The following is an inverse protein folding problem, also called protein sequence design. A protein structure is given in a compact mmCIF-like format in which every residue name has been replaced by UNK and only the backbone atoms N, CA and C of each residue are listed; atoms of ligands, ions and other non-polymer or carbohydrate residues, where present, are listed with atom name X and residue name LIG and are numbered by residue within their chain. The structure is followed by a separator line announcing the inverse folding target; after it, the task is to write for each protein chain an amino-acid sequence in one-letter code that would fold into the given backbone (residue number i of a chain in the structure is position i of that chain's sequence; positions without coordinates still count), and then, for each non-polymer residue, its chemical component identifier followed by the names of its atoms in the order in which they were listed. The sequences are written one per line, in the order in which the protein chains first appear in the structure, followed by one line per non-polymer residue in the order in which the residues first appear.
data_IF_521663074272
#
_entry.id   IF_521663074272
#
_cell.length_a   1.000
_cell.length_b   1.000
_cell.length_c   1.000
_cell.angle_alpha   90.00
_cell.angle_beta   90.00
_cell.angle_gamma   90.00
#
_symmetry.space_group_name_H-M   'P 1'
#
loop_
_entity.id
_entity.type
_entity.pdbx_description
1 polymer ?
#
# COMPACT_ATOMS: atom_id res chain seq x y z
N UNK A 1 -4.42 11.97 -19.71
CA UNK A 1 -3.53 11.42 -20.96
C UNK A 1 -4.38 11.84 -22.07
N UNK A 2 -3.91 11.98 -23.32
CA UNK A 2 -4.44 11.88 -24.74
C UNK A 2 -4.45 10.62 -25.60
N UNK A 3 -2.84 10.03 -25.29
CA UNK A 3 -2.68 8.84 -25.86
C UNK A 3 -3.41 7.18 -25.04
N UNK A 4 -3.55 6.23 -26.07
CA UNK A 4 -3.82 5.18 -25.29
C UNK A 4 -2.84 4.43 -25.59
N UNK A 5 -3.07 2.61 -24.69
CA UNK A 5 -1.47 1.79 -24.38
C UNK A 5 -0.89 2.11 -25.40
N UNK A 6 -1.27 1.46 -27.01
CA UNK A 6 -0.76 1.05 -28.36
C UNK A 6 -0.16 2.64 -28.49
N UNK A 7 -0.74 3.86 -28.52
CA UNK A 7 -0.29 5.06 -28.84
C UNK A 7 0.97 5.11 -27.72
N UNK A 8 1.17 4.62 -26.77
CA UNK A 8 1.98 5.03 -26.19
C UNK A 8 3.62 4.09 -26.48
N UNK A 9 2.54 2.93 -26.63
CA UNK A 9 3.90 1.62 -27.07
C UNK A 9 4.41 1.99 -28.76
N UNK A 10 3.69 2.50 -29.14
CA UNK A 10 4.77 2.75 -30.81
C UNK A 10 5.70 4.19 -30.38
N UNK A 11 6.28 4.77 -29.14
CA UNK A 11 7.10 5.80 -29.35
C UNK A 11 7.83 5.63 -27.77
N UNK A 12 7.48 4.84 -27.22
CA UNK A 12 8.42 4.14 -25.79
C UNK A 12 9.87 3.73 -26.29
N UNK A 13 9.72 2.61 -27.72
CA UNK A 13 11.23 1.73 -28.25
C UNK A 13 11.99 3.17 -28.87
N UNK A 14 11.21 4.14 -29.36
CA UNK A 14 11.52 5.14 -30.62
C UNK A 14 12.29 6.03 -29.20
N UNK A 15 11.94 6.77 -27.84
CA UNK A 15 12.63 7.12 -26.68
C UNK A 15 13.45 6.51 -26.44
N UNK A 16 13.71 5.29 -25.93
CA UNK A 16 14.87 4.14 -25.20
C UNK A 16 15.67 4.10 -26.26
N UNK A 17 15.56 4.02 -27.76
CA UNK A 17 17.02 4.10 -28.65
C UNK A 17 17.31 5.29 -28.94
N UNK A 18 16.71 6.23 -28.44
CA UNK A 18 17.34 7.64 -28.56
C UNK A 18 18.10 8.04 -27.31
N UNK A 19 17.93 7.54 -26.37
CA UNK A 19 18.23 7.85 -25.07
C UNK A 19 20.06 7.01 -25.18
N UNK A 20 19.53 5.71 -25.44
CA UNK A 20 20.64 4.76 -25.40
C UNK A 20 21.75 5.36 -26.77
N UNK A 21 21.69 5.92 -27.64
CA UNK A 21 22.15 5.96 -29.16
C UNK A 21 22.43 7.43 -28.36
N UNK A 22 22.29 8.39 -27.67
CA UNK A 22 22.22 9.38 -27.11
C UNK A 22 23.88 9.32 -25.26
N UNK A 23 23.91 8.06 -25.52
CA UNK A 23 24.88 7.76 -23.92
C UNK A 23 23.99 8.17 -22.92
N UNK A 24 22.18 8.12 -22.53
CA UNK A 24 21.66 8.57 -21.66
C UNK A 24 20.88 7.29 -21.17
N UNK A 25 21.38 5.63 -21.34
CA UNK A 25 20.52 4.52 -21.30
C UNK A 25 21.00 4.45 -19.17
N UNK A 26 20.99 5.02 -18.40
CA UNK A 26 20.64 5.66 -17.22
C UNK A 26 19.51 6.11 -16.77
N UNK A 27 18.85 7.15 -17.88
CA UNK A 27 17.74 7.83 -17.60
C UNK A 27 16.30 6.30 -17.90
N UNK A 28 15.55 6.99 -17.12
CA UNK A 28 14.56 5.42 -16.71
C UNK A 28 12.85 6.32 -17.11
N UNK A 29 12.39 5.72 -18.32
CA UNK A 29 11.31 6.09 -19.00
C UNK A 29 10.43 5.38 -18.12
N UNK A 30 9.07 6.46 -17.49
CA UNK A 30 8.12 6.70 -17.07
C UNK A 30 7.11 6.39 -17.96
N UNK A 31 5.66 6.04 -17.59
CA UNK A 31 4.27 6.24 -18.32
C UNK A 31 3.21 5.58 -17.63
N UNK A 32 2.23 6.11 -17.22
CA UNK A 32 1.70 6.98 -17.76
C UNK A 32 1.38 8.57 -17.43
N UNK A 33 1.15 9.04 -16.36
CA UNK A 33 1.01 10.00 -15.55
C UNK A 33 -0.29 10.20 -15.62
N UNK A 34 -1.44 8.52 -15.81
CA UNK A 34 -2.53 8.70 -15.86
C UNK A 34 -3.73 9.72 -15.07
N UNK A 35 -4.83 10.15 -15.60
CA UNK A 35 -5.50 11.34 -14.22
C UNK A 35 -6.07 10.53 -12.55
N UNK A 36 -6.32 9.42 -12.80
CA UNK A 36 -6.44 8.45 -11.95
C UNK A 36 -5.69 7.29 -12.10
N UNK A 37 -5.87 6.39 -10.95
CA UNK A 37 -5.16 4.80 -11.01
C UNK A 37 -5.98 4.09 -11.76
N UNK A 38 -7.47 4.17 -12.15
CA UNK A 38 -8.09 3.25 -13.02
C UNK A 38 -7.82 3.43 -14.25
N UNK A 39 -7.44 4.19 -15.29
CA UNK A 39 -7.08 4.32 -16.21
C UNK A 39 -5.61 4.08 -16.28
N UNK A 40 -4.66 4.36 -15.21
CA UNK A 40 -3.38 3.67 -15.18
C UNK A 40 -2.98 2.11 -15.49
N UNK A 41 -4.43 1.43 -14.67
CA UNK A 41 -4.41 0.08 -14.67
C UNK A 41 -4.73 -0.57 -16.03
N UNK A 42 -5.66 0.43 -16.67
CA UNK A 42 -5.73 0.01 -18.24
C UNK A 42 -4.65 0.17 -18.99
N UNK A 43 -3.88 1.29 -19.20
CA UNK A 43 -2.66 1.85 -19.70
C UNK A 43 -1.67 1.07 -19.72
N UNK A 44 -1.44 0.10 -18.31
CA UNK A 44 -0.36 -0.43 -18.07
C UNK A 44 -0.52 -2.01 -18.60
N UNK A 45 -1.93 -2.08 -18.21
CA UNK A 45 -2.28 -4.04 -18.83
C UNK A 45 -2.02 -3.72 -20.56
N UNK A 46 -2.44 -2.96 -21.39
CA UNK A 46 -2.17 -2.88 -22.45
C UNK A 46 -0.40 -2.73 -22.86
N UNK A 47 0.04 -1.62 -21.96
CA UNK A 47 1.65 -1.69 -22.46
C UNK A 47 2.43 -3.15 -21.97
N UNK A 48 1.97 -3.92 -20.82
CA UNK A 48 2.61 -4.76 -20.56
C UNK A 48 2.21 -6.40 -21.46
N UNK A 49 1.21 -6.15 -22.07
CA UNK A 49 0.65 -7.05 -23.05
C UNK A 49 1.67 -6.65 -24.46
N UNK A 50 2.12 -4.99 -24.58
CA UNK A 50 2.93 -4.51 -25.77
C UNK A 50 4.28 -5.12 -25.72
N UNK A 51 4.60 -5.56 -24.22
CA UNK A 51 6.26 -6.10 -23.97
C UNK A 51 6.81 -4.76 -23.73
N UNK A 52 6.60 -3.51 -23.35
CA UNK A 52 6.46 -2.33 -22.78
C UNK A 52 8.00 -2.03 -21.95
N UNK A 53 7.41 -3.22 -20.74
CA UNK A 53 8.18 -3.04 -19.17
C UNK A 53 9.81 -3.43 -19.94
N UNK A 54 10.73 -3.45 -20.73
CA UNK A 54 11.32 -4.16 -21.36
C UNK A 54 12.55 -2.55 -21.75
N UNK A 55 11.73 -1.52 -21.48
CA UNK A 55 12.05 -0.09 -22.17
C UNK A 55 11.76 0.97 -21.45
N UNK A 56 11.06 0.27 -19.88
CA UNK A 56 10.52 1.31 -19.14
C UNK A 56 11.39 0.97 -17.21
N UNK A 57 11.20 1.91 -16.66
CA UNK A 57 11.99 1.91 -15.05
C UNK A 57 10.89 1.71 -14.22
N UNK A 58 9.66 2.61 -14.80
CA UNK A 58 8.08 2.60 -13.45
C UNK A 58 6.76 3.09 -14.28
N UNK A 59 6.10 2.38 -13.55
CA UNK A 59 4.72 2.65 -14.42
C UNK A 59 4.16 3.89 -12.95
N UNK A 60 4.17 5.28 -14.00
CA UNK A 60 3.78 6.30 -12.97
C UNK A 60 1.41 6.97 -13.32
N UNK A 61 1.23 7.47 -12.45
CA UNK A 61 -0.33 7.84 -12.14
C UNK A 61 -0.58 8.66 -10.96
N UNK A 62 -1.12 10.00 -11.60
CA UNK A 62 -2.22 10.87 -10.68
C UNK A 62 -2.78 10.42 -10.16
N UNK A 63 -3.80 10.85 -9.17
CA UNK A 63 -4.48 10.34 -8.11
C UNK A 63 -6.01 10.89 -8.03
N UNK A 64 -6.27 12.28 -9.05
CA UNK A 64 -7.14 13.28 -9.26
C UNK A 64 -8.59 12.17 -9.70
N UNK A 65 -8.38 11.31 -10.78
CA UNK A 65 -9.52 10.18 -11.26
C UNK A 65 -9.86 9.69 -10.24
N UNK A 66 -8.61 9.18 -9.35
CA UNK A 66 -9.15 7.99 -8.18
C UNK A 66 -7.70 7.41 -7.82
N UNK A 67 -7.64 7.60 -6.00
CA UNK A 67 -6.85 7.24 -5.77
C UNK A 67 -6.19 5.89 -5.93
N UNK A 68 -4.71 5.62 -5.67
CA UNK A 68 -3.94 4.24 -5.47
C UNK A 68 -4.16 3.57 -4.64
N UNK A 69 -4.96 2.26 -4.97
CA UNK A 69 -5.66 1.26 -3.66
C UNK A 69 -5.30 -0.06 -3.75
N UNK A 70 -4.78 -0.35 -5.19
CA UNK A 70 -4.74 -1.70 -5.38
C UNK A 70 -3.29 -2.09 -6.33
N UNK A 71 -2.28 -2.52 -6.41
CA UNK A 71 -1.38 -3.12 -7.44
C UNK A 71 -1.83 -2.90 -8.84
N UNK A 72 -0.75 -2.19 -9.34
CA UNK A 72 -0.91 -2.38 -11.11
C UNK A 72 -0.03 -3.88 -11.18
N UNK A 73 -0.98 -4.05 -12.80
CA UNK A 73 -0.60 -5.81 -13.32
C UNK A 73 1.18 -5.41 -13.75
N UNK A 74 2.23 -5.47 -13.03
CA UNK A 74 3.21 -5.28 -13.75
C UNK A 74 4.20 -5.83 -12.97
N UNK A 75 5.60 -5.85 -13.56
CA UNK A 75 6.86 -6.76 -12.92
C UNK A 75 7.71 -4.90 -12.24
N UNK A 76 7.34 -4.09 -13.12
CA UNK A 76 8.26 -2.90 -12.79
C UNK A 76 7.41 -1.99 -10.88
N UNK A 77 8.24 -1.20 -10.58
CA UNK A 77 8.07 -0.14 -9.60
C UNK A 77 6.78 0.67 -10.06
N UNK A 78 5.36 0.75 -9.21
CA UNK A 78 4.62 1.67 -9.64
C UNK A 78 4.60 2.78 -8.48
N UNK A 79 4.35 4.19 -8.97
CA UNK A 79 4.66 5.79 -8.15
C UNK A 79 3.16 6.25 -8.62
N UNK A 80 2.70 6.88 -7.32
CA UNK A 80 1.66 7.76 -7.55
C UNK A 80 2.50 9.31 -7.65
N UNK A 81 2.73 9.61 -8.61
CA UNK A 81 3.31 10.81 -9.51
C UNK A 81 2.94 12.47 -9.29
N UNK A 82 2.13 12.36 -8.91
CA UNK A 82 1.35 13.52 -8.70
C UNK A 82 -0.26 13.31 -8.64
N UNK A 83 -0.52 14.76 -7.25
CA UNK A 83 -1.32 14.72 -6.78
C UNK A 83 -1.31 15.71 -5.52
N UNK A 84 -2.82 16.58 -5.90
CA UNK A 84 -2.98 17.68 -4.77
C UNK A 84 -4.55 17.56 -4.60
N UNK A 85 -5.10 18.64 -3.68
CA UNK A 85 -6.31 19.11 -3.36
C UNK A 85 -6.04 20.29 -3.80
N UNK A 86 -7.33 20.54 -5.09
CA UNK A 86 -7.31 21.26 -5.94
C UNK A 86 -8.25 22.47 -5.57
N UNK A 87 -9.30 22.12 -5.09
CA UNK A 87 -10.75 22.45 -4.33
C UNK A 87 -10.57 23.42 -3.24
N UNK A 88 -10.66 22.79 -2.15
CA UNK A 88 -10.50 23.04 -0.99
C UNK A 88 -9.64 24.60 -0.68
N UNK A 89 -9.62 25.14 -0.40
CA UNK A 89 -9.05 26.48 0.46
C UNK A 89 -7.60 25.70 1.28
N UNK A 90 -6.51 26.67 1.50
CA UNK A 90 -5.56 26.34 2.09
C UNK A 90 -5.62 26.04 3.34
N UNK A 91 -5.09 25.10 4.10
CA UNK A 91 -4.84 24.77 5.32
C UNK A 91 -3.63 24.28 6.14
N UNK A 92 -3.95 24.79 7.13
CA UNK A 92 -3.08 23.89 8.33
C UNK A 92 -3.71 22.65 9.02
N UNK A 93 -4.35 22.33 9.36
CA UNK A 93 -5.33 21.37 9.97
C UNK A 93 -4.41 20.08 9.76
N UNK A 94 -4.54 19.25 10.49
CA UNK A 94 -4.14 18.12 10.76
C UNK A 94 -5.08 17.07 10.76
N UNK A 95 -6.33 17.26 11.56
CA UNK A 95 -7.30 16.73 11.39
C UNK A 95 -8.59 17.19 12.25
N UNK A 96 -9.84 17.59 11.14
CA UNK A 96 -11.00 17.70 12.16
C UNK A 96 -12.09 17.00 11.60
N UNK A 97 -12.03 16.58 10.21
CA UNK A 97 -13.73 15.94 9.59
C UNK A 97 -13.39 15.07 8.78
N UNK A 98 -12.00 15.27 8.03
CA UNK A 98 -11.28 14.13 7.46
C UNK A 98 -11.13 15.34 5.55
N UNK A 99 -11.72 16.04 5.56
CA UNK A 99 -11.34 17.05 4.50
C UNK A 99 -10.37 17.21 4.11
N UNK A 100 -10.47 17.05 2.08
CA UNK A 100 -9.07 17.07 1.49
C UNK A 100 -8.12 17.88 1.51
N UNK A 101 -7.73 19.06 2.32
CA UNK A 101 -7.06 19.65 2.67
C UNK A 101 -6.31 19.25 3.88
N UNK A 102 -7.03 18.33 4.53
CA UNK A 102 -6.47 17.51 6.32
C UNK A 102 -5.08 17.04 6.15
N UNK A 103 -4.29 17.00 7.01
CA UNK A 103 -2.93 16.24 7.09
C UNK A 103 -3.29 14.81 7.28
N UNK A 104 -4.24 14.39 8.54
CA UNK A 104 -4.49 13.07 8.19
C UNK A 104 -5.31 11.90 7.24
N UNK A 105 -6.17 12.56 6.55
CA UNK A 105 -6.27 12.52 4.75
C UNK A 105 -5.57 11.82 4.10
N UNK A 106 -4.05 13.11 4.02
CA UNK A 106 -3.05 12.83 3.06
C UNK A 106 -2.28 11.24 3.46
N UNK A 107 -2.01 11.39 5.46
CA UNK A 107 -1.48 10.07 5.92
C UNK A 107 -2.08 8.56 5.69
N UNK A 108 -3.44 8.97 5.41
CA UNK A 108 -4.31 7.72 5.13
C UNK A 108 -4.03 7.42 3.06
N UNK A 109 -4.12 8.56 2.59
CA UNK A 109 -3.88 8.29 1.08
C UNK A 109 -2.47 7.47 0.69
N UNK A 110 -1.45 8.10 1.57
CA UNK A 110 -0.17 7.96 1.38
C UNK A 110 0.32 6.35 2.04
N UNK A 111 -0.25 5.96 2.90
CA UNK A 111 -0.32 4.59 3.88
C UNK A 111 -1.30 3.42 3.12
N UNK A 112 -2.77 4.05 2.50
CA UNK A 112 -3.05 2.86 1.13
C UNK A 112 -2.38 2.69 -0.17
N UNK A 113 -1.92 3.73 -0.57
CA UNK A 113 -0.80 3.72 -1.63
C UNK A 113 0.16 3.14 -1.53
N UNK A 114 1.10 3.48 -0.37
CA UNK A 114 2.61 2.13 -0.30
C UNK A 114 1.96 1.09 0.47
N UNK A 115 0.96 0.75 1.08
CA UNK A 115 0.85 -0.64 1.57
C UNK A 115 -0.06 -1.48 0.96
N UNK A 116 -0.92 -0.78 0.28
CA UNK A 116 -2.10 -1.46 -0.47
C UNK A 116 -2.14 -1.68 -2.39
N UNK A 117 -1.63 -0.59 -2.13
CA UNK A 117 -0.87 0.05 -3.64
C UNK A 117 0.23 -0.83 -4.27
N UNK A 118 0.91 -1.17 -3.20
CA UNK A 118 2.38 -1.63 -3.67
C UNK A 118 3.23 -0.31 -4.37
N UNK A 119 2.77 1.06 -3.86
CA UNK A 119 4.17 1.87 -4.38
C UNK A 119 5.66 2.25 -3.90
N UNK A 120 6.29 2.28 -5.27
CA UNK A 120 7.91 2.69 -4.36
C UNK A 120 7.59 4.18 -4.41
N UNK A 121 6.87 5.04 -4.57
CA UNK A 121 6.90 6.47 -4.46
C UNK A 121 5.57 7.33 -4.50
N UNK A 122 5.00 8.07 -3.30
CA UNK A 122 4.45 9.08 -3.46
C UNK A 122 4.51 10.11 -3.73
N UNK A 123 4.24 11.27 -4.77
CA UNK A 123 4.74 12.66 -4.90
C UNK A 123 3.22 13.57 -4.67
N UNK A 124 3.54 14.45 -4.09
CA UNK A 124 2.62 16.07 -3.79
C UNK A 124 2.71 16.91 -5.35
N UNK A 125 1.64 17.60 -5.54
CA UNK A 125 1.71 17.96 -6.56
C UNK A 125 2.72 19.22 -6.64
N UNK A 126 2.71 20.12 -5.43
CA UNK A 126 3.59 21.38 -5.57
C UNK A 126 4.11 21.27 -3.84
N UNK A 127 5.40 21.86 -4.06
CA UNK A 127 6.22 21.80 -2.88
C UNK A 127 5.85 23.51 -1.62
N UNK A 128 5.66 24.31 -2.42
CA UNK A 128 5.86 25.28 -2.03
C UNK A 128 5.19 26.59 -3.54
N UNK A 129 3.85 27.54 -2.69
CA UNK A 129 3.64 28.55 -3.32
C UNK A 129 3.29 30.03 -2.60
N UNK A 130 3.63 30.73 -3.04
CA UNK A 130 3.34 32.37 -2.89
C UNK A 130 2.06 33.21 -3.34
N UNK A 131 1.65 33.46 -1.84
CA UNK A 131 0.38 34.03 -2.52
C UNK A 131 -0.75 33.47 -3.00
N UNK A 132 -0.94 32.05 -2.67
CA UNK A 132 -2.18 31.19 -3.76
C UNK A 132 -2.55 30.60 -3.13
N UNK A 133 -3.65 31.43 -2.07
CA UNK A 133 -4.56 30.67 -0.96
C UNK A 133 -5.72 29.75 -1.20
N UNK A 134 -5.92 30.25 -2.49
CA UNK A 134 -7.32 29.91 -3.16
C UNK A 134 -7.48 28.10 -3.13
N UNK A 135 -6.45 27.66 -2.99
CA UNK A 135 -6.59 25.88 -3.43
C UNK A 135 -4.98 25.02 -2.08
N UNK A 136 -5.34 23.81 -1.78
CA UNK A 136 -5.06 22.64 -1.23
C UNK A 136 -3.20 22.46 -1.72
N UNK A 137 -3.02 23.46 -3.10
CA UNK A 137 -2.13 22.68 -4.19
C UNK A 137 -0.90 22.09 -3.94
N UNK A 138 -0.55 22.73 -2.41
CA UNK A 138 1.21 22.62 -2.15
C UNK A 138 0.96 22.64 -1.06
N UNK A 139 2.23 22.24 -0.65
CA UNK A 139 2.31 21.36 0.69
C UNK A 139 3.01 22.53 1.97
N UNK A 140 3.21 23.85 1.30
CA UNK A 140 4.09 25.18 2.20
C UNK A 140 3.26 26.24 1.90
N UNK A 141 2.97 27.41 2.71
CA UNK A 141 2.47 28.91 1.94
C UNK A 141 3.25 29.13 2.77
N UNK A 142 3.61 30.33 1.26
CA UNK A 142 4.65 31.58 1.78
C UNK A 142 3.82 32.66 1.86
N UNK A 143 3.50 34.08 2.27
CA UNK A 143 3.33 35.56 1.87
C UNK A 143 4.02 36.42 1.68
N UNK A 144 5.57 36.00 1.01
CA UNK A 144 6.88 36.35 0.57
C UNK A 144 7.83 36.62 2.38
N UNK A 145 7.57 36.51 2.85
CA UNK A 145 8.29 36.38 4.29
C UNK A 145 7.70 35.38 5.36
N UNK A 146 6.64 34.97 5.88
CA UNK A 146 6.58 34.03 6.53
C UNK A 146 6.36 32.39 5.87
N UNK A 147 6.36 31.46 6.51
CA UNK A 147 6.48 29.98 5.58
C UNK A 147 5.79 29.53 6.40
N UNK A 148 4.58 28.84 6.49
CA UNK A 148 3.56 28.23 6.82
C UNK A 148 3.81 26.64 6.21
N UNK A 149 4.43 25.52 6.89
CA UNK A 149 3.80 24.36 6.83
C UNK A 149 2.53 24.15 7.15
N UNK A 150 1.58 23.13 5.92
CA UNK A 150 0.80 22.58 6.15
C UNK A 150 0.58 21.22 6.78
N UNK A 151 -0.61 20.50 7.20
CA UNK A 151 -0.49 19.41 8.11
C UNK A 151 -0.34 18.21 7.18
N UNK A 152 -0.54 18.81 5.25
CA UNK A 152 0.28 17.72 4.43
C UNK A 152 1.38 17.08 4.55
N UNK A 153 2.14 18.27 4.65
CA UNK A 153 3.44 18.16 4.71
C UNK A 153 3.94 17.46 5.86
N UNK A 154 3.31 17.31 6.95
CA UNK A 154 3.82 16.58 7.88
C UNK A 154 3.24 15.10 7.93
N UNK A 155 1.94 14.67 6.72
CA UNK A 155 2.06 13.20 6.36
C UNK A 155 3.15 12.93 5.87
N UNK A 156 3.83 13.90 4.45
CA UNK A 156 4.62 12.94 4.19
C UNK A 156 6.03 13.13 5.18
N UNK A 157 6.05 13.96 5.74
CA UNK A 157 7.44 13.81 6.66
C UNK A 157 7.41 12.58 7.84
N UNK A 158 6.67 12.37 8.04
CA UNK A 158 6.13 11.30 8.81
C UNK A 158 6.66 9.58 8.14
N UNK A 159 6.76 9.51 6.90
CA UNK A 159 7.35 8.75 6.09
C UNK A 159 9.01 8.80 5.33
N UNK A 160 8.66 10.30 5.17
CA UNK A 160 9.99 10.79 4.10
C UNK A 160 10.93 10.44 4.87
N UNK A 161 11.23 11.80 6.32
CA UNK A 161 11.92 11.89 7.09
C UNK A 161 12.65 10.67 7.39
N UNK A 162 11.86 9.33 7.50
CA UNK A 162 12.57 7.93 7.73
C UNK A 162 12.73 6.80 7.14
N UNK A 163 11.49 6.85 6.34
CA UNK A 163 12.11 5.90 5.27
C UNK A 163 12.84 6.09 4.18
N UNK A 164 13.94 5.78 3.37
CA UNK A 164 15.18 6.29 3.07
C UNK A 164 15.40 5.95 1.26
N UNK A 165 15.71 6.50 0.36
CA UNK A 165 15.73 5.63 -1.16
C UNK A 165 16.88 4.69 -0.95
N UNK A 166 16.22 3.20 -1.22
CA UNK A 166 16.70 2.23 -1.41
C UNK A 166 16.21 1.52 -0.18
N UNK A 167 15.70 2.09 0.69
CA UNK A 167 14.47 1.05 1.38
C UNK A 167 13.41 -0.02 1.09
N UNK A 168 13.12 -1.04 1.33
CA UNK A 168 12.35 -1.78 1.13
C UNK A 168 11.34 -2.17 2.25
N UNK A 169 10.14 -2.61 1.70
CA UNK A 169 8.83 -2.66 2.88
C UNK A 169 9.38 -4.53 3.26
N UNK A 170 8.87 -4.56 4.53
CA UNK A 170 8.92 -5.79 5.31
C UNK A 170 7.75 -6.14 5.52
N UNK A 171 7.49 -7.89 5.55
CA UNK A 171 6.40 -7.94 6.17
C UNK A 171 5.85 -7.96 7.54
N UNK A 172 4.31 -7.54 7.79
CA UNK A 172 4.13 -6.96 9.06
C UNK A 172 2.97 -8.33 9.55
N UNK A 173 2.34 -8.75 10.35
CA UNK A 173 1.39 -9.43 10.90
C UNK A 173 1.02 -9.17 12.56
N UNK A 174 -0.59 -9.60 12.28
CA UNK A 174 -1.23 -8.80 13.62
C UNK A 174 -2.08 -7.73 12.92
N UNK A 175 -2.96 -7.00 13.63
CA UNK A 175 -4.02 -5.97 13.50
C UNK A 175 -4.24 -4.74 14.64
N UNK A 176 -4.70 -3.78 14.69
CA UNK A 176 -4.51 -3.02 15.80
C UNK A 176 -5.57 -2.04 15.23
N UNK A 177 -6.91 -2.17 15.97
CA UNK A 177 -8.36 -1.63 15.50
C UNK A 177 -7.95 0.10 14.69
N UNK A 178 -8.52 0.14 13.90
CA UNK A 178 -8.37 1.51 13.29
C UNK A 178 -7.00 2.03 12.72
N UNK A 179 -6.04 1.36 12.49
CA UNK A 179 -4.68 1.19 12.41
C UNK A 179 -4.03 0.75 11.48
N UNK A 180 -3.19 1.49 10.13
CA UNK A 180 -2.49 0.63 9.18
C UNK A 180 -1.10 0.67 9.87
N UNK A 181 -0.28 -0.44 9.18
CA UNK A 181 0.56 -0.40 9.93
C UNK A 181 1.75 -1.08 8.51
N UNK A 182 2.62 0.03 8.42
CA UNK A 182 3.76 -0.11 7.82
C UNK A 182 5.39 -0.76 8.15
N UNK A 183 6.15 -1.39 7.55
CA UNK A 183 7.33 -1.59 7.95
C UNK A 183 8.12 -1.81 6.81
N UNK A 184 9.05 -1.34 7.26
CA UNK A 184 10.25 -1.03 6.20
C UNK A 184 11.74 -1.51 6.37
N UNK A 185 12.44 -1.78 5.80
CA UNK A 185 14.00 -1.58 6.32
C UNK A 185 15.23 -0.98 5.26
N UNK A 186 15.66 -0.04 6.12
CA UNK A 186 16.65 1.04 5.32
C UNK A 186 17.80 0.56 4.77
N UNK A 187 18.59 1.13 4.04
CA UNK A 187 20.02 0.61 3.43
C UNK A 187 20.89 0.73 4.80
N UNK A 188 21.18 1.63 5.79
CA UNK A 188 21.98 1.66 7.15
C UNK A 188 21.17 0.88 8.07
N UNK A 189 20.41 -0.95 7.37
CA UNK A 189 19.85 -1.46 8.38
C UNK A 189 18.92 -1.18 9.35
N UNK A 190 18.55 0.14 9.77
CA UNK A 190 17.58 0.44 10.58
C UNK A 190 16.20 -0.37 10.66
N UNK A 191 15.34 -0.29 11.30
CA UNK A 191 13.87 -0.65 10.75
C UNK A 191 12.91 0.12 11.34
N UNK A 192 11.86 0.81 10.09
CA UNK A 192 10.87 2.08 10.41
C UNK A 192 9.32 1.09 10.28
N UNK A 193 8.56 1.59 11.56
CA UNK A 193 7.41 0.93 11.50
C UNK A 193 6.33 2.16 11.65
N UNK A 194 5.62 2.67 10.53
CA UNK A 194 4.43 3.71 10.13
C UNK A 194 3.63 2.72 11.14
N UNK A 195 2.37 3.70 11.57
CA UNK A 195 1.64 3.91 12.32
C UNK A 195 0.50 4.59 11.72
N UNK A 196 -0.67 4.54 11.19
CA UNK A 196 -1.58 5.92 10.54
C UNK A 196 -3.16 5.44 11.26
N UNK A 197 -3.02 6.31 12.23
CA UNK A 197 -4.46 5.82 13.22
C UNK A 197 -5.60 6.51 12.94
N UNK A 198 -6.69 6.32 12.16
CA UNK A 198 -7.60 6.79 11.87
C UNK A 198 -9.43 7.31 12.84
N UNK A 199 -8.49 6.04 14.36
CA UNK A 199 -10.09 5.91 15.44
C UNK A 199 -9.77 7.27 16.30
N UNK A 200 -10.86 7.00 16.87
CA UNK A 200 -11.36 8.51 17.55
C UNK A 200 -10.60 7.85 19.51
N UNK A 201 -9.92 6.85 19.30
CA UNK A 201 -9.43 6.15 20.51
C UNK A 201 -7.95 6.22 20.06
N UNK A 202 -6.88 6.09 21.37
CA UNK A 202 -5.22 5.71 21.45
C UNK A 202 -5.65 4.23 21.15
N UNK A 203 -4.36 3.53 20.76
CA UNK A 203 -3.82 2.44 20.68
C UNK A 203 -2.84 1.97 21.04
N UNK A 204 -2.47 0.95 22.20
CA UNK A 204 -1.47 0.92 23.26
C UNK A 204 -0.54 -0.44 21.65
N UNK A 205 0.53 -0.51 21.40
CA UNK A 205 1.04 -1.61 20.20
C UNK A 205 2.54 -1.93 20.88
N UNK A 206 2.38 -3.33 20.74
CA UNK A 206 3.71 -4.19 21.21
C UNK A 206 4.19 -4.31 20.12
N UNK A 207 5.27 -4.41 19.61
CA UNK A 207 5.88 -4.60 18.41
C UNK A 207 6.89 -5.80 19.11
N UNK A 208 6.95 -6.77 18.20
CA UNK A 208 7.66 -8.15 18.22
C UNK A 208 8.36 -8.11 16.98
N UNK A 209 9.48 -9.01 17.30
CA UNK A 209 10.31 -9.01 15.27
C UNK A 209 11.01 -10.64 15.31
N UNK A 210 11.29 -10.72 13.74
CA UNK A 210 11.69 -12.05 13.41
C UNK A 210 12.83 -11.74 12.95
N UNK A 211 14.12 -11.94 13.25
CA UNK A 211 14.95 -12.15 12.55
C UNK A 211 16.10 -10.83 12.41
N UNK A 212 15.04 -10.00 13.35
CA UNK A 212 16.09 -8.43 13.90
C UNK A 212 16.03 -8.69 15.50
N UNK A 213 16.97 -7.80 16.23
CA UNK A 213 16.49 -7.47 17.42
C UNK A 213 17.35 -5.99 17.93
N UNK A 214 16.46 -5.29 18.36
CA UNK A 214 16.02 -3.78 18.64
C UNK A 214 16.99 -3.32 19.54
N UNK A 215 18.47 -2.44 19.47
CA UNK A 215 19.01 -2.27 20.23
C UNK A 215 18.77 -0.55 20.85
N UNK A 216 18.05 -0.27 19.72
CA UNK A 216 17.69 1.64 19.94
C UNK A 216 15.75 1.49 19.78
N UNK A 217 15.32 2.55 20.13
CA UNK A 217 13.78 2.77 19.50
C UNK A 217 13.63 4.70 19.83
N UNK A 218 13.61 4.53 18.58
CA UNK A 218 13.06 6.38 18.74
C UNK A 218 11.38 6.44 18.11
N UNK A 219 10.56 6.96 18.61
CA UNK A 219 9.15 7.00 18.43
C UNK A 219 8.83 8.45 17.87
N UNK A 220 8.42 9.03 16.85
CA UNK A 220 7.91 10.40 16.64
C UNK A 220 5.99 10.49 16.14
N UNK A 221 5.57 11.38 16.33
CA UNK A 221 4.07 11.55 16.09
C UNK A 221 3.63 13.09 15.65
N UNK A 222 3.21 12.76 14.74
CA UNK A 222 2.28 14.45 14.01
C UNK A 222 0.78 13.60 14.65
N UNK A 223 0.03 14.91 15.71
CA UNK A 223 -1.32 14.91 15.68
C UNK A 223 -1.85 16.40 15.88
N UNK A 224 -2.99 16.81 15.84
CA UNK A 224 -3.78 18.34 15.99
C UNK A 224 -2.66 19.32 16.68
N UNK A 225 -2.06 18.72 17.82
CA UNK A 225 -1.19 19.04 18.67
C UNK A 225 0.55 18.95 18.06
N UNK A 226 1.06 18.23 17.82
CA UNK A 226 2.52 17.74 17.78
C UNK A 226 2.87 17.12 15.98
N UNK A 227 4.22 17.73 15.60
CA UNK A 227 4.19 18.08 14.36
C UNK A 227 5.61 17.20 14.40
N UNK A 228 5.85 15.70 14.00
CA UNK A 228 7.05 14.98 14.66
C UNK A 228 7.11 15.11 15.17
N UNK A 229 6.63 15.35 16.70
CA UNK A 229 7.30 15.44 17.87
C UNK A 229 8.03 14.11 18.37
N UNK A 230 8.93 14.12 19.31
CA UNK A 230 9.24 12.90 19.80
C UNK A 230 8.70 12.65 21.06
N UNK A 231 8.10 11.33 21.00
CA UNK A 231 7.25 10.41 21.77
C UNK A 231 8.42 9.33 22.26
N UNK A 232 7.57 8.55 23.56
CA UNK A 232 7.75 7.22 24.24
C UNK A 232 7.86 6.26 23.62
N UNK A 233 8.95 5.79 22.99
CA UNK A 233 9.32 3.77 22.69
C UNK A 233 9.68 3.05 23.92
N UNK A 234 9.06 2.32 24.36
CA UNK A 234 9.50 1.46 25.60
C UNK A 234 10.34 0.22 25.23
N UNK A 235 11.44 0.41 24.92
CA UNK A 235 12.18 -0.68 24.75
C UNK A 235 12.52 -1.65 25.47
N UNK A 236 12.10 -3.12 25.67
CA UNK A 236 11.83 -4.13 26.99
C UNK A 236 11.61 -5.71 26.34
N UNK A 237 12.35 -6.72 27.10
CA UNK A 237 12.55 -8.04 26.65
C UNK A 237 13.05 -8.28 25.34
N UNK A 238 13.28 -7.88 24.75
CA UNK A 238 13.25 -7.50 23.11
C UNK A 238 12.31 -7.21 22.16
N UNK A 239 10.93 -6.46 23.15
CA UNK A 239 9.69 -5.81 22.26
C UNK A 239 10.30 -4.01 22.62
N UNK A 240 9.44 -3.60 21.55
CA UNK A 240 9.25 -2.20 21.56
C UNK A 240 7.60 -2.11 21.32
N UNK A 241 7.20 -1.52 22.72
CA UNK A 241 5.99 -0.63 23.03
C UNK A 241 5.80 0.69 22.76
N UNK A 242 4.77 0.99 22.47
CA UNK A 242 4.57 2.43 21.76
C UNK A 242 2.80 2.71 22.33
N UNK A 243 1.80 3.64 22.39
CA UNK A 243 1.02 4.10 22.47
C UNK A 243 0.69 5.17 21.24
N UNK A 244 -0.12 4.93 20.03
CA UNK A 244 -0.58 5.06 19.08
C UNK A 244 -1.48 6.23 19.08
N UNK A 245 -1.67 7.85 19.34
CA UNK A 245 -2.86 8.36 19.90
C UNK A 245 -4.24 8.41 18.59
N UNK A 246 -5.09 9.13 19.17
CA UNK A 246 -6.38 8.91 18.73
C UNK A 246 -5.98 9.37 17.15
N UNK A 247 -6.50 10.11 15.96
CA UNK A 247 -6.05 10.74 14.55
C UNK A 247 -4.68 10.91 14.80
N UNK A 248 -3.65 10.11 14.45
CA UNK A 248 -2.85 10.57 14.46
C UNK A 248 -1.52 9.52 13.58
N UNK A 249 -0.56 10.12 13.19
CA UNK A 249 0.72 9.11 12.84
C UNK A 249 1.55 9.20 13.45
N UNK A 250 2.44 7.69 14.44
CA UNK A 250 3.24 7.26 15.04
C UNK A 250 4.40 6.71 14.10
N UNK A 251 5.47 7.14 13.91
CA UNK A 251 6.56 6.45 13.30
C UNK A 251 7.75 6.40 14.28
N UNK A 252 7.94 4.73 14.67
CA UNK A 252 9.39 4.14 15.15
C UNK A 252 10.33 4.20 14.02
N UNK A 253 11.60 4.83 14.08
CA UNK A 253 13.09 4.23 13.76
C UNK A 253 13.83 3.53 14.91
N UNK A 254 14.53 2.35 14.78
CA UNK A 254 15.02 1.25 15.37
C UNK A 254 16.32 0.86 14.72
N UNK A 255 17.40 1.18 15.49
CA UNK A 255 18.45 0.52 14.72
C UNK A 255 18.33 -0.81 15.85
N UNK A 256 19.51 -2.05 15.33
CA UNK A 256 19.25 -3.19 15.97
C UNK A 256 20.32 -4.25 15.01
N UNK A 257 20.40 -5.42 15.51
CA UNK A 257 20.86 -6.22 14.75
C UNK A 257 20.46 -7.04 13.91
N UNK A 258 20.36 -7.99 12.33
CA UNK A 258 20.13 -8.54 11.98
C UNK A 258 20.08 -10.28 12.45
N UNK A 259 18.98 -10.82 12.81
CA UNK A 259 19.47 -12.23 13.77
C UNK A 259 19.61 -13.39 12.59
N UNK A 260 20.16 -13.87 12.46
CA UNK A 260 19.67 -15.00 11.58
C UNK A 260 19.61 -16.03 12.49
N UNK A 261 18.38 -16.69 12.16
CA UNK A 261 17.83 -17.72 12.93
C UNK A 261 18.13 -18.84 12.04
N UNK A 262 18.64 -19.49 12.40
CA UNK A 262 19.66 -20.40 11.70
C UNK A 262 18.46 -21.99 11.73
N UNK A 263 17.33 -21.72 11.48
CA UNK A 263 16.60 -23.44 10.79
C UNK A 263 17.36 -24.54 10.57
N UNK A 264 18.56 -24.66 11.77
CA UNK A 264 18.92 -26.11 11.91
C UNK A 264 18.17 -27.23 11.46
N UNK A 265 17.77 -27.14 10.26
CA UNK A 265 16.66 -28.63 9.85
C UNK A 265 17.82 -30.00 10.24
N UNK A 266 17.21 -30.37 11.15
CA UNK A 266 18.08 -31.86 11.40
C UNK A 266 17.93 -32.51 10.54
N UNK A 267 18.44 -33.12 9.60
CA UNK A 267 18.01 -34.12 8.53
C UNK A 267 18.71 -35.23 9.26
N UNK A 268 17.69 -35.87 10.13
CA UNK A 268 18.11 -37.53 10.19
C UNK A 268 18.30 -38.05 9.31
N UNK A 269 19.25 -39.09 8.33
CA UNK A 269 19.55 -39.48 7.80
C UNK A 269 19.91 -40.83 8.27
N UNK A 270 18.34 -42.11 7.66
CA UNK A 270 18.82 -43.17 8.20
C UNK A 270 18.48 -44.15 6.83
N UNK A 271 19.70 -45.13 6.52
CA UNK A 271 19.92 -45.81 5.64
C UNK A 271 19.63 -47.21 5.51
N UNK A 272 18.41 -47.19 4.00
CA UNK A 272 17.74 -48.62 3.86
C UNK A 272 18.42 -49.66 3.77
N UNK A 273 18.02 -50.93 3.59
CA UNK A 273 17.91 -52.21 3.11
C UNK A 273 17.34 -53.31 3.67
N UNK A 274 16.30 -53.40 2.60
CA UNK A 274 16.01 -54.98 2.13
C UNK A 274 15.05 -56.05 3.38
N UNK A 275 14.10 -56.02 3.26
CA UNK A 275 13.37 -57.40 2.90
C UNK A 275 12.82 -58.13 4.23
N UNK A 276 11.54 -58.85 4.64
CA UNK A 276 10.41 -58.54 3.45
C UNK A 276 9.15 -58.49 4.90
N UNK A 277 8.08 -58.43 4.67
CA UNK A 277 7.44 -59.45 4.48
C UNK A 277 5.85 -59.40 4.18
N UNK A 278 4.85 -60.43 3.07
CA UNK A 278 3.80 -60.74 3.27
C UNK A 278 2.55 -59.79 4.14
N UNK A 279 1.57 -59.17 3.46
CA UNK A 279 0.51 -59.30 3.79
C UNK A 279 -0.59 -59.02 2.60
N UNK A 280 -1.80 -59.17 2.88
CA UNK A 280 -3.04 -59.31 2.28
C UNK A 280 -3.47 -58.29 1.17
N UNK A 281 -4.00 -57.99 -0.02
CA UNK A 281 -4.62 -57.11 -0.85
C UNK A 281 -6.24 -57.14 -0.07
N UNK A 282 -6.33 -55.94 0.24
CA UNK A 282 -8.20 -55.12 -0.34
C UNK A 282 -8.14 -54.27 -0.73
N UNK A 283 -8.68 -54.08 -2.03
CA UNK A 283 -9.22 -52.88 -3.00
C UNK A 283 -10.27 -52.57 -2.22
N UNK A 284 -10.49 -51.18 -2.25
CA UNK A 284 -12.15 -50.19 -1.67
C UNK A 284 -11.79 -48.69 -2.43
N UNK A 285 -11.90 -48.65 -3.12
CA UNK A 285 -12.39 -47.35 -4.01
C UNK A 285 -12.98 -46.27 -3.00
N UNK A 286 -12.60 -45.09 -2.96
CA UNK A 286 -13.38 -43.90 -2.18
C UNK A 286 -13.21 -42.81 -2.61
N UNK A 287 -14.51 -42.70 -3.83
CA UNK A 287 -15.10 -41.48 -4.72
C UNK A 287 -15.56 -40.43 -3.55
N UNK A 288 -14.19 -39.18 -3.76
CA UNK A 288 -14.48 -38.14 -2.84
C UNK A 288 -16.06 -37.33 -3.57
N UNK A 289 -17.06 -37.38 -2.52
CA UNK A 289 -18.38 -36.77 -3.24
C UNK A 289 -18.06 -35.03 -2.93
N UNK A 290 -18.31 -33.97 -3.78
CA UNK A 290 -18.42 -32.94 -3.37
C UNK A 290 -19.66 -32.79 -3.49
N UNK A 291 -20.22 -32.35 -1.94
CA UNK A 291 -21.85 -32.18 -1.74
C UNK A 291 -22.15 -30.26 -1.83
N UNK A 292 -22.93 -30.53 -2.79
CA UNK A 292 -23.22 -29.16 -3.46
C UNK A 292 -24.56 -29.32 -2.58
N UNK A 293 -24.67 -28.06 -1.63
CA UNK A 293 -25.90 -27.44 -0.89
C UNK A 293 -26.56 -26.65 -1.12
N UNK A 294 -27.49 -26.94 -2.39
CA UNK A 294 -28.13 -25.71 -2.89
C UNK A 294 -29.46 -25.23 -2.01
N UNK A 295 -29.02 -24.22 -1.02
CA UNK A 295 -30.19 -23.20 -0.27
C UNK A 295 -31.16 -22.32 -1.33
N UNK A 296 -32.03 -23.35 -1.44
CA UNK A 296 -32.95 -22.90 -3.22
C UNK A 296 -34.29 -22.73 -1.83
N UNK A 297 -34.39 -21.16 -1.79
CA UNK A 297 -35.44 -20.47 -1.08
C UNK A 297 -35.07 -19.37 -0.14
N UNK A 298 -33.49 -18.73 -0.61
CA UNK A 298 -33.10 -17.29 0.12
C UNK A 298 -33.23 -16.33 -1.10
N UNK A 299 -33.19 -15.17 -0.47
CA UNK A 299 -33.15 -14.28 -1.15
C UNK A 299 -32.77 -13.10 -0.94
N UNK A 300 -31.54 -12.20 -1.61
CA UNK A 300 -30.69 -11.19 -0.99
C UNK A 300 -31.33 -10.10 -1.74
N UNK A 301 -31.42 -8.85 -0.50
CA UNK A 301 -32.51 -7.68 -0.79
C UNK A 301 -31.08 -6.91 -1.43
N UNK A 302 -31.92 -5.97 -1.93
CA UNK A 302 -31.13 -4.55 -3.00
C UNK A 302 -29.63 -3.99 -1.92
N UNK A 303 -29.11 -4.13 -2.94
CA UNK A 303 -27.19 -3.73 -2.21
C UNK A 303 -26.95 -5.08 -1.93
N UNK A 304 -27.16 -6.40 -1.26
CA UNK A 304 -26.61 -6.91 -0.60
C UNK A 304 -25.99 -7.90 -1.67
N UNK A 305 -24.80 -8.81 -1.27
CA UNK A 305 -24.22 -9.79 -2.05
C UNK A 305 -25.12 -10.75 -2.11
N UNK A 306 -24.94 -11.18 -3.66
CA UNK A 306 -25.63 -12.49 -4.49
C UNK A 306 -24.48 -13.49 -5.21
N UNK A 307 -23.11 -12.84 -5.35
CA UNK A 307 -22.33 -14.24 -6.19
C UNK A 307 -21.03 -13.32 -5.69
N UNK A 308 -20.07 -14.48 -6.18
CA UNK A 308 -18.45 -14.32 -5.98
C UNK A 308 -17.78 -15.31 -5.44
N UNK A 309 -17.01 -15.48 -6.15
CA UNK A 309 -15.49 -16.77 -5.53
C UNK A 309 -15.49 -17.35 -4.24
N UNK A 310 -16.36 -18.69 -3.87
CA UNK A 310 -16.25 -18.73 -2.45
C UNK A 310 -17.71 -18.20 -1.94
N UNK A 311 -18.15 -17.05 -2.35
CA UNK A 311 -19.91 -16.94 -1.85
C UNK A 311 -20.64 -18.30 -1.67
N UNK A 312 -21.23 -18.53 -0.57
CA UNK A 312 -22.24 -19.78 -0.25
C UNK A 312 -23.57 -19.01 0.06
N UNK A 313 -23.85 -18.01 0.54
CA UNK A 313 -25.33 -16.82 0.90
C UNK A 313 -26.06 -16.99 -0.58
N UNK A 314 -27.18 -16.43 -0.40
CA UNK A 314 -28.87 -16.07 -1.36
C UNK A 314 -28.03 -15.79 -2.45
N UNK A 315 -27.95 -16.49 -3.80
CA UNK A 315 -27.35 -15.78 -5.31
C UNK A 315 -28.33 -15.15 -5.80
N UNK A 316 -30.00 -15.41 -5.22
CA UNK A 316 -31.34 -14.85 -5.80
C UNK A 316 -31.72 -13.32 -5.25
N UNK A 317 -31.55 -12.33 -6.26
CA UNK A 317 -31.86 -11.04 -5.55
C UNK A 317 -33.35 -11.02 -5.78
N UNK A 318 -34.03 -9.52 -4.71
CA UNK A 318 -35.35 -8.95 -4.79
C UNK A 318 -35.83 -8.70 -5.91
N UNK A 319 -37.39 -8.99 -5.88
CA UNK A 319 -37.85 -8.63 -7.35
C UNK A 319 -37.85 -6.88 -7.13
N UNK A 320 -37.35 -6.82 -8.76
CA UNK A 320 -37.13 -5.24 -8.90
C UNK A 320 -35.52 -5.69 -9.01
N UNK A 321 -34.79 -6.24 -8.63
CA UNK A 321 -33.12 -5.88 -8.71
C UNK A 321 -32.78 -7.68 -9.25
N UNK A 322 -31.13 -6.87 -10.05
CA UNK A 322 -30.14 -8.27 -10.71
C UNK A 322 -29.10 -8.16 -10.39
N UNK A 323 -28.71 -9.32 -10.48
CA UNK A 323 -27.41 -9.60 -9.27
C UNK A 323 -26.12 -9.36 -10.51
N UNK A 324 -25.64 -8.41 -10.02
CA UNK A 324 -24.36 -7.75 -11.09
C UNK A 324 -23.15 -7.57 -10.70
N UNK A 325 -22.55 -7.94 -11.47
CA UNK A 325 -20.93 -8.26 -11.03
C UNK A 325 -20.18 -7.11 -11.09
N UNK A 326 -19.73 -6.75 -9.57
CA UNK A 326 -18.55 -5.87 -9.46
C UNK A 326 -16.92 -6.56 -9.18
N UNK A 327 -16.61 -7.30 -8.73
CA UNK A 327 -15.60 -8.24 -9.11
C UNK A 327 -15.45 -9.72 -9.12
N UNK A 328 -14.91 -10.78 -9.51
CA UNK A 328 -14.45 -11.90 -9.04
C UNK A 328 -14.94 -12.92 -7.81
N UNK A 329 -14.81 -11.51 -6.60
CA UNK A 329 -15.13 -12.47 -5.38
C UNK A 329 -16.50 -11.26 -4.74
N UNK A 330 -17.49 -10.48 -5.61
CA UNK A 330 -18.10 -9.86 -5.47
C UNK A 330 -18.86 -9.46 -6.27
N UNK A 331 -20.57 -9.85 -6.12
CA UNK A 331 -21.94 -9.74 -7.12
C UNK A 331 -23.16 -9.02 -6.31
N UNK A 332 -23.29 -8.16 -6.92
CA UNK A 332 -24.01 -7.26 -5.77
C UNK A 332 -25.70 -6.99 -6.32
N UNK A 333 -26.84 -7.04 -5.85
CA UNK A 333 -28.56 -6.87 -6.42
C UNK A 333 -28.38 -5.50 -6.10
N UNK A 334 -28.21 -4.79 -7.77
CA UNK A 334 -28.82 -3.52 -7.57
C UNK A 334 -30.28 -3.07 -8.65
#
# INVERSE_FOLDING_TARGET
MQSDATQAADFIPILYSTLSSNSLSSVKITCCDAVGWSDQKTLTTGLVAAGMEQYMGVFTSHMYGGDPSSPLTTTLKSWQSEGADLNDAWCTTWYSSGGLCEGLTWASKISTGILSANLSAYIYWQGVEVNQPQASSYLVASDGTTVTPSGRLWAFAMWSRFIRPGAYRVSTSGTVSSVSIGAFKNTDGSIVVVFTNTGSSAQSVSLSFNGFAPSTASAYLTDNTHTVASTTATLSGGAVTVSVPAYAVLTVKMTGTTTTTSTTSATTSTSTSKTTTTSTTTTKTSTTTTTTTTTSGCTATHYAQCGGIGYTGCTQCASGTTCTYQNDWYYQCL
#
